data_IF_264214366531
#
_entry.id   IF_264214366531
#
_cell.length_a   1.000
_cell.length_b   1.000
_cell.length_c   1.000
_cell.angle_alpha   90.00
_cell.angle_beta   90.00
_cell.angle_gamma   90.00
#
_symmetry.space_group_name_H-M   'P 1'
#
loop_
_entity.id
_entity.type
_entity.pdbx_description
1 polymer ?
#
# COMPACT_ATOMS: atom_id res chain seq x y z
N UNK A 1 -44.47 36.58 43.32
CA UNK A 1 -43.31 35.86 43.56
C UNK A 1 -42.84 35.26 43.04
N UNK A 2 -42.52 34.96 41.02
CA UNK A 2 -42.27 34.00 40.50
C UNK A 2 -41.94 34.29 39.05
N UNK A 3 -40.90 35.32 39.45
CA UNK A 3 -40.01 36.05 37.86
C UNK A 3 -38.43 35.59 38.42
N UNK A 4 -37.50 34.84 39.74
CA UNK A 4 -36.87 35.00 39.68
C UNK A 4 -35.80 33.77 39.72
N UNK A 5 -36.99 32.37 39.79
CA UNK A 5 -36.47 31.41 39.48
C UNK A 5 -36.53 31.26 37.86
N UNK A 6 -36.96 31.28 36.91
CA UNK A 6 -36.91 31.37 35.65
C UNK A 6 -35.70 31.88 35.04
N UNK A 7 -34.99 33.43 35.33
CA UNK A 7 -33.86 33.72 35.12
C UNK A 7 -32.32 33.15 35.68
N UNK A 8 -32.49 32.18 36.29
CA UNK A 8 -31.25 31.51 36.92
C UNK A 8 -31.20 30.23 36.11
N UNK A 9 -32.53 29.57 35.81
CA UNK A 9 -32.26 28.27 35.29
C UNK A 9 -31.83 28.66 33.57
N UNK A 10 -32.57 29.40 32.80
CA UNK A 10 -32.01 30.03 31.51
C UNK A 10 -30.43 30.48 31.44
N UNK A 11 -30.03 31.60 32.36
CA UNK A 11 -28.73 31.54 32.33
C UNK A 11 -27.40 30.19 33.12
N UNK A 12 -27.92 29.03 33.64
CA UNK A 12 -27.14 28.00 33.87
C UNK A 12 -27.49 27.17 32.54
N UNK A 13 -28.68 27.11 31.60
CA UNK A 13 -28.65 26.38 30.96
C UNK A 13 -27.53 26.72 29.53
N UNK A 14 -27.71 28.49 29.51
CA UNK A 14 -26.73 28.89 28.70
C UNK A 14 -25.19 28.69 29.00
N UNK A 15 -25.09 28.51 30.35
CA UNK A 15 -23.26 28.66 30.94
C UNK A 15 -22.89 27.02 30.47
N UNK A 16 -23.99 26.33 30.52
CA UNK A 16 -24.05 24.69 30.31
C UNK A 16 -23.55 24.37 28.76
N UNK A 17 -24.39 25.13 28.04
CA UNK A 17 -24.56 25.00 26.97
C UNK A 17 -22.94 25.92 26.42
N UNK A 18 -22.56 26.98 27.10
CA UNK A 18 -20.96 26.99 26.74
C UNK A 18 -20.13 26.16 27.18
N UNK A 19 -20.27 25.46 28.39
CA UNK A 19 -19.49 24.30 28.98
C UNK A 19 -19.19 23.17 28.08
N UNK A 20 -20.36 23.20 27.17
CA UNK A 20 -20.71 21.74 26.87
C UNK A 20 -20.22 22.48 25.56
N UNK A 21 -20.63 23.41 24.64
CA UNK A 21 -20.04 23.92 23.71
C UNK A 21 -18.49 23.82 22.84
N UNK A 22 -17.96 23.58 24.70
CA UNK A 22 -16.32 24.16 24.33
C UNK A 22 -15.32 22.12 24.47
N UNK A 23 -16.39 21.38 23.83
CA UNK A 23 -15.76 20.24 23.62
C UNK A 23 -15.04 20.75 21.80
N UNK A 24 -14.52 21.75 21.64
CA UNK A 24 -13.80 21.57 20.10
C UNK A 24 -13.36 20.27 20.51
N UNK A 25 -14.25 19.86 19.32
CA UNK A 25 -13.60 18.05 18.96
C UNK A 25 -12.26 18.60 17.82
N UNK A 26 -11.10 17.84 18.55
CA UNK A 26 -9.84 17.48 17.85
C UNK A 26 -10.19 17.10 16.96
N UNK A 27 -10.59 17.73 15.41
CA UNK A 27 -10.73 17.36 14.26
C UNK A 27 -9.09 17.32 13.71
N UNK A 28 -9.00 16.01 13.59
CA UNK A 28 -7.81 15.67 13.10
C UNK A 28 -7.73 16.40 11.61
N UNK A 29 -6.62 17.07 11.12
CA UNK A 29 -6.78 18.11 10.34
C UNK A 29 -6.53 17.41 9.10
N UNK A 30 -7.99 17.09 8.53
CA UNK A 30 -7.39 15.83 7.44
C UNK A 30 -6.14 15.93 6.71
N UNK A 31 -5.39 17.10 6.66
CA UNK A 31 -4.39 18.10 5.39
C UNK A 31 -2.87 17.67 6.35
N UNK A 32 -3.12 17.04 7.33
CA UNK A 32 -1.91 16.41 8.06
C UNK A 32 -1.84 15.09 7.81
N UNK A 33 -3.04 14.27 8.12
CA UNK A 33 -3.01 12.85 7.70
C UNK A 33 -2.40 13.05 6.38
N UNK A 34 -3.32 13.35 5.60
CA UNK A 34 -2.78 13.54 4.01
C UNK A 34 -1.23 13.64 3.67
N UNK A 35 -0.64 14.61 4.26
CA UNK A 35 0.49 15.00 4.38
C UNK A 35 1.42 14.03 5.01
N UNK A 36 0.90 13.32 6.09
CA UNK A 36 1.77 12.27 6.30
C UNK A 36 1.93 10.78 5.75
N UNK A 37 0.55 10.85 5.06
CA UNK A 37 0.71 9.57 4.39
C UNK A 37 1.14 9.68 3.06
N UNK A 38 1.07 10.85 2.00
CA UNK A 38 0.97 10.92 0.82
C UNK A 38 2.93 10.99 1.00
N UNK A 39 3.86 11.94 1.69
CA UNK A 39 4.91 11.49 2.19
C UNK A 39 5.41 10.04 2.10
N UNK A 40 4.65 9.00 2.97
CA UNK A 40 5.54 7.97 3.62
C UNK A 40 5.42 7.45 2.08
N UNK A 41 3.76 7.17 1.62
CA UNK A 41 3.93 6.43 0.16
C UNK A 41 5.04 6.93 -1.05
N UNK A 42 4.79 8.03 -0.97
CA UNK A 42 6.07 9.18 -1.95
C UNK A 42 7.69 8.27 -1.77
N UNK A 43 7.51 8.07 -0.23
CA UNK A 43 9.23 8.04 0.27
C UNK A 43 9.18 6.31 -0.39
N UNK A 44 8.83 5.53 0.20
CA UNK A 44 8.47 3.71 -0.45
C UNK A 44 8.41 3.74 -1.98
N UNK A 45 8.26 4.64 -2.72
CA UNK A 45 8.39 4.90 -4.12
C UNK A 45 9.42 5.35 -5.20
N UNK A 46 9.90 6.24 -4.50
CA UNK A 46 10.87 7.13 -5.21
C UNK A 46 12.47 7.48 -4.02
N UNK A 47 12.28 6.86 -3.08
CA UNK A 47 13.38 7.25 -1.84
C UNK A 47 13.13 8.50 -1.30
N UNK A 48 13.85 8.89 -0.30
CA UNK A 48 13.73 9.54 0.76
C UNK A 48 14.48 11.24 -0.11
N UNK A 49 13.47 11.94 -0.35
CA UNK A 49 14.26 13.53 -1.02
C UNK A 49 15.27 13.75 0.11
N UNK A 50 16.46 14.64 -0.47
CA UNK A 50 16.95 15.45 0.75
C UNK A 50 16.48 17.07 0.96
N UNK A 51 15.44 17.52 -0.17
CA UNK A 51 15.36 18.39 0.01
C UNK A 51 13.84 18.14 0.32
N UNK A 52 13.17 17.65 0.57
CA UNK A 52 11.60 17.08 0.59
C UNK A 52 10.98 16.94 -0.68
N UNK A 53 9.44 17.01 -0.87
CA UNK A 53 8.82 16.26 -1.46
C UNK A 53 8.22 17.58 -2.57
N UNK A 54 8.44 18.08 -3.83
CA UNK A 54 8.09 18.75 -4.45
C UNK A 54 6.95 18.25 -6.24
N UNK A 55 6.66 19.20 -6.43
CA UNK A 55 5.18 18.76 -7.77
C UNK A 55 5.82 18.08 -8.82
N UNK A 56 6.99 17.91 -8.67
CA UNK A 56 7.47 17.20 -9.81
C UNK A 56 8.18 15.73 -9.45
N UNK A 57 8.75 15.33 -8.09
CA UNK A 57 8.86 14.16 -7.62
C UNK A 57 7.30 13.67 -7.09
N UNK A 58 6.32 14.46 -6.71
CA UNK A 58 5.11 14.02 -6.68
C UNK A 58 4.60 12.92 -7.89
N UNK A 59 4.93 14.05 -8.67
CA UNK A 59 3.98 13.44 -10.18
C UNK A 59 4.61 12.69 -10.76
N UNK A 60 6.53 12.08 -10.28
CA UNK A 60 7.21 11.36 -10.64
C UNK A 60 6.46 9.77 -9.90
N UNK A 61 6.63 9.95 -8.33
CA UNK A 61 5.82 8.91 -7.32
C UNK A 61 4.31 8.24 -7.67
N UNK A 62 3.45 9.11 -7.85
CA UNK A 62 2.04 9.08 -8.31
C UNK A 62 1.97 9.28 -9.92
N UNK A 63 1.81 7.99 -10.41
CA UNK A 63 1.18 8.16 -12.12
C UNK A 63 -0.51 8.47 -12.13
N UNK A 64 -1.37 8.72 -11.10
CA UNK A 64 -2.47 9.15 -11.39
C UNK A 64 -2.39 10.57 -10.73
N UNK A 65 -1.78 11.26 -10.56
CA UNK A 65 -1.60 12.70 -10.33
C UNK A 65 -1.47 13.26 -11.66
N UNK A 66 -1.91 14.50 -11.84
CA UNK A 66 -1.26 15.24 -13.33
C UNK A 66 -1.63 16.74 -12.78
N UNK A 67 -0.45 17.37 -13.70
CA UNK A 67 -0.17 18.85 -13.20
C UNK A 67 -0.84 19.42 -12.54
N UNK A 68 -2.30 19.48 -13.14
CA UNK A 68 -3.54 20.13 -12.63
C UNK A 68 -3.97 20.53 -10.87
N UNK A 69 -3.09 19.49 -10.55
CA UNK A 69 -3.19 18.72 -9.07
C UNK A 69 -2.84 20.17 -8.52
N UNK A 70 -1.93 20.50 -8.94
CA UNK A 70 -0.94 21.40 -7.74
C UNK A 70 -1.02 22.84 -8.05
N UNK A 71 -2.01 23.03 -8.86
CA UNK A 71 -2.14 24.57 -8.98
C UNK A 71 -2.65 25.31 -8.04
N UNK A 72 -1.91 26.05 -7.96
CA UNK A 72 -2.07 27.31 -6.59
C UNK A 72 -1.43 26.55 -5.31
N UNK A 73 -0.89 25.28 -5.29
CA UNK A 73 -0.11 24.91 -4.09
C UNK A 73 1.22 25.66 -3.71
N UNK A 74 1.11 25.98 -2.29
CA UNK A 74 2.20 26.60 -1.78
C UNK A 74 3.59 25.54 -1.83
N UNK A 75 4.57 26.44 -1.70
CA UNK A 75 6.08 25.77 -1.50
C UNK A 75 6.58 26.56 -0.12
N UNK A 76 7.79 26.04 0.30
CA UNK A 76 8.74 26.79 1.51
C UNK A 76 8.70 28.25 0.78
N UNK A 77 9.16 28.60 -0.59
CA UNK A 77 9.56 30.24 -1.03
C UNK A 77 9.08 30.73 -2.02
N UNK A 78 7.81 29.68 -2.46
CA UNK A 78 6.57 30.11 -3.83
C UNK A 78 5.24 29.78 -3.91
N UNK A 79 5.49 29.59 -5.24
CA UNK A 79 3.81 28.81 -5.44
C UNK A 79 3.60 27.92 -7.11
N UNK A 80 2.78 27.03 -7.21
CA UNK A 80 2.70 26.10 -8.23
C UNK A 80 1.62 26.77 -9.17
N UNK A 81 1.53 26.99 -9.97
CA UNK A 81 0.35 27.45 -11.31
C UNK A 81 0.39 27.11 -12.21
N UNK A 82 -0.54 26.05 -12.40
CA UNK A 82 -0.99 25.17 -13.79
C UNK A 82 -1.63 26.41 -14.83
N UNK A 83 -0.97 26.48 -16.42
CA UNK A 83 -1.30 27.50 -17.36
C UNK A 83 -1.44 26.66 -18.22
N UNK A 84 -1.56 27.22 -19.84
CA UNK A 84 -2.10 26.55 -20.73
C UNK A 84 -1.07 26.10 -21.29
N UNK A 85 0.26 26.05 -20.76
CA UNK A 85 1.85 25.65 -21.15
C UNK A 85 2.32 24.40 -20.27
N UNK A 86 1.48 24.11 -18.92
CA UNK A 86 1.91 23.06 -17.94
C UNK A 86 2.31 24.18 -16.59
N UNK A 87 2.57 22.68 -15.40
CA UNK A 87 2.98 23.71 -14.29
C UNK A 87 4.40 24.69 -14.21
N UNK A 88 3.78 24.87 -13.67
CA UNK A 88 4.96 26.97 -13.41
C UNK A 88 4.83 26.80 -11.99
N UNK A 89 6.46 26.77 -11.48
CA UNK A 89 7.06 27.38 -10.37
C UNK A 89 7.45 28.81 -10.57
N UNK A 90 6.64 29.91 -9.34
CA UNK A 90 6.78 30.87 -8.93
C UNK A 90 7.81 30.98 -7.58
N UNK A 91 8.33 31.88 -7.52
CA UNK A 91 9.26 32.16 -6.06
C UNK A 91 8.77 33.18 -5.51
N UNK A 92 8.13 33.22 -4.91
CA UNK A 92 7.81 34.60 -3.92
C UNK A 92 8.58 35.28 -2.57
N UNK A 93 9.43 34.55 -2.30
CA UNK A 93 10.21 34.84 -1.06
C UNK A 93 11.80 35.81 -1.84
N UNK A 94 11.71 36.33 -0.66
CA UNK A 94 13.02 37.03 -1.21
C UNK A 94 14.12 36.48 -0.21
N UNK A 95 15.71 37.05 -0.44
CA UNK A 95 16.96 36.72 -0.25
C UNK A 95 16.32 36.43 1.34
N UNK A 96 17.25 34.79 1.52
CA UNK A 96 18.34 33.97 1.13
C UNK A 96 17.55 33.14 0.24
N UNK A 97 18.00 32.28 -0.52
CA UNK A 97 17.44 31.32 -1.33
C UNK A 97 17.58 30.00 -0.74
N UNK A 98 17.03 28.92 -0.39
CA UNK A 98 17.18 27.46 -0.12
C UNK A 98 17.24 26.55 -1.00
N UNK A 99 18.07 25.28 -1.07
CA UNK A 99 17.63 23.84 -1.50
C UNK A 99 16.54 23.59 -1.68
N UNK A 100 15.80 23.60 -0.84
CA UNK A 100 14.73 23.46 -0.43
C UNK A 100 13.21 24.62 -1.18
N UNK A 101 13.26 25.20 -1.72
CA UNK A 101 12.44 26.43 -2.15
C UNK A 101 11.10 25.82 -2.69
N UNK A 102 11.39 24.54 -3.66
CA UNK A 102 10.01 24.29 -3.87
C UNK A 102 9.37 23.04 -3.51
N UNK A 103 10.10 22.36 -2.72
CA UNK A 103 8.78 21.61 -1.53
C UNK A 103 8.01 22.12 -0.60
N UNK A 104 6.91 21.42 -1.06
CA UNK A 104 5.32 21.81 -0.66
C UNK A 104 5.47 21.96 0.46
N UNK A 105 4.89 22.97 1.25
CA UNK A 105 4.57 23.42 2.90
C UNK A 105 3.35 22.77 3.31
N UNK A 106 3.26 22.91 4.65
CA UNK A 106 2.04 22.70 5.51
C UNK A 106 0.68 23.09 4.59
N UNK A 107 0.70 24.24 4.36
CA UNK A 107 -0.32 25.21 4.06
C UNK A 107 -0.96 24.37 2.14
N UNK A 108 0.35 24.40 1.73
CA UNK A 108 0.65 23.66 0.14
C UNK A 108 -0.18 22.08 0.42
N UNK A 109 0.05 21.30 1.25
CA UNK A 109 -1.23 20.09 1.31
C UNK A 109 -2.67 20.58 1.36
N UNK A 110 -2.75 21.75 2.18
CA UNK A 110 -4.05 21.88 2.05
C UNK A 110 -4.55 22.04 0.74
N UNK A 111 -4.45 23.03 0.06
CA UNK A 111 -4.53 23.47 -1.59
C UNK A 111 -4.49 22.18 -2.38
N UNK A 112 -3.30 21.07 -1.83
CA UNK A 112 -3.71 20.03 -3.08
C UNK A 112 -4.57 18.94 -2.56
N UNK A 113 -4.58 18.63 -0.96
CA UNK A 113 -5.95 17.97 -0.95
C UNK A 113 -7.18 18.44 -1.31
N UNK A 114 -7.29 20.16 -1.40
CA UNK A 114 -8.52 20.45 -1.69
C UNK A 114 -8.95 20.32 -3.48
N UNK A 115 -7.97 20.39 -4.41
CA UNK A 115 -7.64 19.85 -5.42
C UNK A 115 -8.00 18.40 -5.80
N UNK A 116 -7.13 17.60 -5.41
CA UNK A 116 -7.57 16.08 -5.60
C UNK A 116 -8.95 15.60 -5.40
N UNK A 117 -9.65 16.64 -3.93
CA UNK A 117 -11.10 16.20 -3.30
C UNK A 117 -11.78 16.77 -4.36
N UNK A 118 -11.73 17.91 -5.19
CA UNK A 118 -12.62 18.09 -6.05
C UNK A 118 -12.08 17.46 -7.58
N UNK A 119 -11.67 17.24 -8.02
CA UNK A 119 -11.12 16.19 -8.83
C UNK A 119 -11.71 15.19 -9.20
N UNK A 120 -11.31 14.46 -7.93
CA UNK A 120 -12.23 12.58 -7.68
C UNK A 120 -13.27 13.28 -7.23
N UNK A 121 -14.38 14.33 -6.86
CA UNK A 121 -15.65 14.23 -6.32
C UNK A 121 -16.13 13.28 -4.67
N UNK A 122 -14.60 13.63 -4.12
CA UNK A 122 -15.10 12.85 -3.03
C UNK A 122 -14.77 14.33 -1.46
N UNK A 123 -16.03 14.27 -0.54
CA UNK A 123 -15.98 15.14 0.19
C UNK A 123 -14.80 14.08 1.39
N UNK A 124 -14.27 15.15 1.72
CA UNK A 124 -13.09 14.72 3.23
C UNK A 124 -13.23 15.10 3.77
N UNK A 125 -14.09 14.23 4.92
CA UNK A 125 -14.40 14.51 6.41
C UNK A 125 -13.30 13.61 7.45
N UNK A 126 -12.75 12.24 6.87
CA UNK A 126 -12.26 11.76 7.83
C UNK A 126 -10.93 10.98 6.70
N UNK A 127 -10.12 10.52 7.87
CA UNK A 127 -8.93 10.05 7.16
C UNK A 127 -8.74 8.42 6.54
N UNK A 128 -10.47 7.88 6.43
CA UNK A 128 -10.72 6.75 5.19
C UNK A 128 -10.98 7.62 3.87
N UNK A 129 -11.42 8.72 3.67
CA UNK A 129 -11.55 9.37 2.52
C UNK A 129 -9.99 9.91 2.10
N UNK A 130 -9.29 10.53 3.13
CA UNK A 130 -7.97 10.59 2.50
C UNK A 130 -7.37 9.23 1.87
N UNK A 131 -7.24 8.32 2.73
CA UNK A 131 -7.02 7.05 1.96
C UNK A 131 -7.29 6.60 0.44
N UNK A 132 -8.63 6.23 0.60
CA UNK A 132 -9.41 6.17 -0.77
C UNK A 132 -8.77 7.29 -1.63
N UNK A 133 -8.61 8.58 -1.55
CA UNK A 133 -7.92 9.47 -2.77
C UNK A 133 -6.29 9.99 -2.39
N UNK A 134 -5.87 9.15 -1.89
CA UNK A 134 -4.34 8.40 -1.81
C UNK A 134 -4.33 6.99 -3.02
N UNK A 135 -5.49 6.22 -3.04
CA UNK A 135 -5.59 5.35 -4.05
C UNK A 135 -5.43 5.42 -4.97
N UNK A 136 -6.54 6.51 -5.22
CA UNK A 136 -6.76 6.83 -6.29
C UNK A 136 -5.89 7.51 -7.71
N UNK A 137 -4.91 8.32 -6.37
CA UNK A 137 -3.75 8.61 -6.99
C UNK A 137 -2.04 8.07 -7.68
N UNK A 138 -2.71 6.42 -6.94
CA UNK A 138 -1.60 6.09 -6.61
C UNK A 138 -1.04 5.04 -8.52
N UNK A 139 -2.27 5.22 -9.12
CA UNK A 139 -2.80 4.82 -10.75
C UNK A 139 -1.53 4.27 -11.31
N UNK A 140 -1.31 2.96 -10.92
CA UNK A 140 -0.90 1.78 -11.32
C UNK A 140 -1.88 0.51 -10.66
N UNK A 141 -2.65 -0.31 -12.02
CA UNK A 141 -3.16 -1.23 -11.09
C UNK A 141 -2.63 -2.55 -10.24
N UNK A 142 -1.62 -1.69 -9.42
CA UNK A 142 -0.35 -2.12 -8.69
C UNK A 142 -0.54 -1.66 -7.03
N UNK A 143 -0.72 -2.57 -5.97
CA UNK A 143 -1.21 -1.77 -4.63
C UNK A 143 0.04 -1.89 -3.51
N UNK A 144 0.63 -0.62 -3.49
CA UNK A 144 1.50 -0.60 -2.29
C UNK A 144 0.16 -0.21 -1.11
N UNK A 145 -0.69 -0.36 -1.13
CA UNK A 145 -1.60 -0.75 -0.12
C UNK A 145 -2.26 -2.02 -0.58
N UNK A 146 -2.20 -3.18 0.59
CA UNK A 146 -2.95 -4.66 -0.05
C UNK A 146 -4.34 -4.34 -0.37
N UNK A 147 -4.77 -3.81 -1.52
CA UNK A 147 -6.02 -4.77 -2.13
C UNK A 147 -5.31 -6.06 -2.76
N UNK A 148 -6.45 -6.73 -2.95
CA UNK A 148 -6.42 -7.97 -3.09
C UNK A 148 -5.73 -7.78 -5.08
N UNK A 149 -4.67 -8.96 -5.18
CA UNK A 149 -3.89 -8.89 -6.41
C UNK A 149 -5.24 -10.00 -7.02
N UNK A 150 -5.63 -10.26 -7.94
CA UNK A 150 -6.22 -10.88 -8.88
C UNK A 150 -5.24 -11.60 -9.10
N UNK A 151 -4.06 -11.63 -9.56
CA UNK A 151 -3.01 -12.46 -10.18
C UNK A 151 -2.05 -12.91 -8.92
N UNK A 152 -1.38 -14.17 -9.14
CA UNK A 152 -1.08 -14.76 -8.16
C UNK A 152 -0.41 -16.35 -8.65
N UNK A 153 -0.08 -17.22 -7.54
CA UNK A 153 0.16 -18.75 -7.70
C UNK A 153 -0.37 -19.55 -6.70
N UNK A 154 -1.13 -20.54 -7.69
CA UNK A 154 -1.54 -21.64 -6.88
C UNK A 154 -1.12 -22.70 -6.97
N UNK A 155 -1.50 -23.81 -6.29
CA UNK A 155 -1.05 -25.71 -6.74
C UNK A 155 -1.02 -26.74 -5.32
N UNK A 156 -0.42 -27.32 -5.96
CA UNK A 156 -0.33 -28.66 -4.93
C UNK A 156 1.76 -29.29 -4.54
N UNK A 157 1.19 -29.22 -3.54
CA UNK A 157 2.49 -29.72 -3.05
C UNK A 157 2.92 -31.32 -2.59
N UNK A 158 3.29 -32.15 -3.61
CA UNK A 158 3.19 -33.47 -3.43
C UNK A 158 4.60 -34.07 -3.15
N UNK A 159 4.63 -34.91 -2.20
CA UNK A 159 5.97 -35.60 -2.10
C UNK A 159 5.88 -37.31 -2.83
N UNK A 160 6.61 -37.49 -3.11
CA UNK A 160 7.37 -38.77 -4.12
C UNK A 160 8.85 -39.24 -4.11
N UNK A 161 9.13 -40.58 -4.43
CA UNK A 161 8.05 -41.73 -4.49
C UNK A 161 7.57 -41.74 -3.17
N UNK A 162 6.41 -42.88 -2.91
CA UNK A 162 6.08 -43.75 -1.78
C UNK A 162 6.59 -44.52 -1.35
N UNK A 163 6.59 -45.42 -2.09
CA UNK A 163 7.04 -46.95 -2.76
C UNK A 163 8.49 -46.86 -3.34
N UNK A 164 9.27 -48.24 -2.82
CA UNK A 164 10.12 -48.77 -3.70
C UNK A 164 10.02 -49.15 -4.70
N UNK A 165 9.07 -49.43 -4.93
CA UNK A 165 8.27 -50.27 -6.15
C UNK A 165 7.15 -49.67 -6.68
N UNK A 166 7.12 -49.06 -7.55
CA UNK A 166 5.87 -48.80 -8.66
C UNK A 166 5.23 -50.10 -9.25
N UNK A 167 3.81 -50.40 -9.26
CA UNK A 167 3.23 -51.44 -10.19
C UNK A 167 2.24 -50.84 -10.69
N UNK A 168 2.14 -51.31 -12.28
CA UNK A 168 1.26 -50.54 -13.11
C UNK A 168 -0.22 -50.83 -12.58
N UNK A 169 -0.92 -49.86 -12.24
CA UNK A 169 -2.15 -49.91 -12.13
C UNK A 169 -2.96 -49.63 -10.21
N UNK A 170 -1.17 -49.88 -9.48
CA UNK A 170 -1.65 -49.61 -8.45
C UNK A 170 -1.01 -48.39 -8.22
N UNK A 171 -2.75 -47.68 -7.39
CA UNK A 171 -2.80 -46.11 -7.43
C UNK A 171 -1.96 -45.75 -5.84
N UNK A 172 -1.93 -46.85 -5.25
CA UNK A 172 -1.14 -46.75 -3.35
C UNK A 172 0.13 -46.44 -3.43
N UNK A 173 0.89 -45.99 -4.73
CA UNK A 173 2.15 -45.53 -4.65
C UNK A 173 2.39 -44.64 -5.48
N UNK A 174 1.33 -43.64 -5.65
CA UNK A 174 1.23 -42.15 -6.38
C UNK A 174 1.73 -41.51 -5.22
N UNK A 175 2.14 -40.46 -5.76
CA UNK A 175 2.59 -39.11 -5.53
C UNK A 175 1.18 -38.25 -3.80
N UNK A 176 1.67 -38.26 -2.88
CA UNK A 176 0.73 -38.11 -1.76
C UNK A 176 0.97 -36.40 -1.57
N UNK A 177 0.17 -36.18 -1.14
CA UNK A 177 0.00 -34.63 -1.04
C UNK A 177 0.45 -34.11 0.31
N UNK A 178 1.36 -32.82 0.92
CA UNK A 178 2.24 -32.82 1.57
C UNK A 178 1.91 -31.48 2.47
N UNK A 179 1.75 -31.67 3.62
CA UNK A 179 1.28 -30.79 4.13
C UNK A 179 2.65 -29.95 4.67
N UNK A 180 2.91 -28.66 3.95
CA UNK A 180 4.17 -27.98 4.31
C UNK A 180 3.92 -26.53 4.77
N UNK A 181 5.40 -25.85 5.48
CA UNK A 181 5.45 -24.21 4.59
C UNK A 181 5.95 -24.18 3.22
N UNK A 182 5.15 -22.86 2.35
CA UNK A 182 5.47 -22.51 1.30
C UNK A 182 6.12 -21.27 1.23
N UNK A 183 7.48 -20.70 0.65
CA UNK A 183 7.81 -19.57 0.80
C UNK A 183 7.88 -18.84 -0.76
N UNK A 184 7.60 -17.85 -0.49
CA UNK A 184 7.94 -16.76 -1.98
C UNK A 184 8.95 -16.10 -1.97
N UNK A 185 10.01 -16.10 -2.58
CA UNK A 185 11.21 -15.23 -2.53
C UNK A 185 11.75 -14.08 -3.92
N UNK A 186 11.94 -13.06 -3.72
CA UNK A 186 12.35 -12.38 -4.86
C UNK A 186 13.56 -12.81 -5.71
N UNK A 187 13.78 -13.05 -6.75
CA UNK A 187 14.46 -13.63 -7.89
C UNK A 187 15.52 -12.74 -8.16
N UNK A 188 15.72 -11.09 -7.82
CA UNK A 188 16.04 -10.36 -8.04
C UNK A 188 17.07 -9.46 -7.37
N UNK A 189 16.75 -9.89 -6.05
CA UNK A 189 17.75 -8.88 -5.01
C UNK A 189 18.39 -9.96 -4.40
N UNK A 190 20.08 -9.57 -4.26
CA UNK A 190 21.23 -9.74 -3.92
C UNK A 190 21.19 -10.42 -2.92
N UNK A 191 19.85 -10.77 -1.93
CA UNK A 191 19.46 -11.33 -0.63
C UNK A 191 18.48 -12.54 -0.83
N UNK A 192 17.99 -12.73 -1.91
CA UNK A 192 17.00 -13.90 -1.42
C UNK A 192 16.03 -13.36 -0.43
N UNK A 193 15.44 -11.81 -0.81
CA UNK A 193 14.43 -11.84 0.13
C UNK A 193 13.31 -12.38 0.47
N UNK A 194 12.44 -12.59 1.41
CA UNK A 194 11.24 -13.44 1.86
C UNK A 194 10.23 -12.51 1.28
N UNK A 195 9.25 -12.76 0.65
CA UNK A 195 8.59 -12.01 -0.20
C UNK A 195 7.07 -11.92 0.84
N UNK A 196 6.86 -13.24 1.16
CA UNK A 196 5.55 -14.40 1.69
C UNK A 196 5.76 -15.78 2.08
N UNK A 197 5.11 -16.15 3.11
CA UNK A 197 5.19 -17.17 3.44
C UNK A 197 3.93 -17.61 3.90
N UNK A 198 3.36 -19.37 3.57
CA UNK A 198 1.77 -19.49 3.86
C UNK A 198 1.85 -21.14 4.11
N UNK A 199 1.41 -21.44 4.95
CA UNK A 199 1.01 -23.04 5.53
C UNK A 199 0.11 -23.56 4.55
N UNK A 200 0.64 -24.89 3.57
CA UNK A 200 -0.43 -25.67 2.73
C UNK A 200 -1.49 -26.24 3.65
N UNK A 201 -2.46 -26.24 3.06
CA UNK A 201 -3.72 -27.12 4.08
C UNK A 201 -3.15 -28.68 4.10
N UNK A 202 -3.95 -29.62 4.22
CA UNK A 202 -4.05 -31.26 4.69
C UNK A 202 -3.72 -32.10 3.25
N UNK A 203 -4.42 -30.69 2.40
CA UNK A 203 -4.70 -31.73 1.05
C UNK A 203 -3.10 -31.29 0.49
N UNK A 204 -2.02 -30.43 1.04
CA UNK A 204 -1.27 -29.80 0.67
C UNK A 204 -1.30 -28.57 -0.31
N UNK A 205 -2.51 -28.08 -0.92
CA UNK A 205 -2.83 -27.06 -1.48
C UNK A 205 -2.52 -25.82 -0.36
N UNK A 206 -1.85 -25.17 -1.75
CA UNK A 206 -1.29 -23.37 -1.46
C UNK A 206 -2.15 -22.46 -2.53
N UNK A 207 -2.17 -21.38 -2.05
CA UNK A 207 -2.38 -20.19 -3.13
C UNK A 207 -1.62 -19.01 -2.73
N UNK A 208 -0.88 -18.20 -2.94
CA UNK A 208 -0.16 -16.76 -3.05
C UNK A 208 -1.18 -15.79 -3.88
N UNK A 209 -1.35 -14.41 -3.49
CA UNK A 209 -1.75 -13.51 -4.44
C UNK A 209 -0.54 -12.52 -4.13
N UNK A 210 -0.09 -12.71 -5.64
CA UNK A 210 1.29 -12.13 -5.52
C UNK A 210 1.31 -10.69 -6.88
N UNK A 211 1.76 -9.69 -6.63
CA UNK A 211 2.30 -8.84 -7.76
C UNK A 211 2.79 -9.68 -9.29
N UNK A 212 2.30 -8.70 -10.43
CA UNK A 212 3.07 -9.09 -11.44
C UNK A 212 4.61 -9.26 -11.57
N UNK A 213 5.61 -10.23 -11.91
CA UNK A 213 7.00 -10.29 -11.51
C UNK A 213 7.84 -11.30 -11.23
N UNK A 214 8.83 -11.67 -10.96
CA UNK A 214 9.76 -12.37 -10.73
C UNK A 214 10.21 -12.85 -9.44
N UNK A 215 9.64 -14.43 -9.38
CA UNK A 215 9.60 -14.72 -7.78
C UNK A 215 10.09 -16.45 -8.05
N UNK A 216 10.74 -16.58 -6.92
CA UNK A 216 11.12 -18.47 -6.28
C UNK A 216 10.25 -19.22 -5.39
N UNK A 217 10.15 -20.03 -6.09
CA UNK A 217 8.57 -20.73 -4.90
C UNK A 217 9.07 -21.62 -4.73
N UNK A 218 9.29 -22.25 -2.92
CA UNK A 218 9.80 -23.01 -2.32
C UNK A 218 9.10 -23.67 -1.33
N UNK A 219 9.11 -25.10 -1.46
CA UNK A 219 8.44 -25.90 0.02
C UNK A 219 9.31 -25.93 0.89
N UNK A 220 9.08 -25.75 2.10
CA UNK A 220 10.06 -26.57 3.03
C UNK A 220 9.98 -27.86 3.05
N UNK A 221 11.05 -28.61 2.98
CA UNK A 221 11.61 -29.70 2.90
C UNK A 221 11.95 -29.86 4.60
N UNK A 222 12.10 -31.44 4.89
CA UNK A 222 12.43 -31.90 5.76
C UNK A 222 13.91 -32.02 6.24
N UNK A 223 14.63 -32.52 7.27
CA UNK A 223 15.57 -32.79 7.54
C UNK A 223 16.47 -34.34 7.89
N UNK A 224 16.50 -35.29 6.57
CA UNK A 224 17.27 -34.89 5.57
C UNK A 224 16.05 -34.92 4.86
N UNK A 225 14.78 -35.62 4.73
CA UNK A 225 14.08 -35.57 3.37
C UNK A 225 12.34 -35.75 4.73
N UNK A 226 11.60 -35.04 3.39
CA UNK A 226 11.70 -34.91 2.24
C UNK A 226 12.77 -33.85 1.61
N UNK A 227 13.17 -33.88 0.84
CA UNK A 227 13.84 -32.27 -0.16
C UNK A 227 12.96 -31.89 -0.80
N UNK A 228 13.36 -30.87 -1.12
CA UNK A 228 11.64 -29.82 -2.10
C UNK A 228 12.87 -28.67 -2.51
N UNK A 229 12.55 -28.52 -3.70
CA UNK A 229 13.36 -27.54 -4.74
C UNK A 229 12.78 -25.98 -4.90
N UNK A 230 13.49 -25.26 -5.15
CA UNK A 230 12.55 -24.04 -5.41
C UNK A 230 12.74 -23.92 -7.31
N UNK A 231 11.38 -23.71 -7.59
CA UNK A 231 11.05 -23.10 -9.09
C UNK A 231 11.01 -21.54 -9.36
N UNK A 232 11.79 -21.27 -10.11
CA UNK A 232 11.22 -19.73 -10.57
C UNK A 232 10.55 -19.66 -11.56
N UNK A 233 9.62 -18.48 -11.63
CA UNK A 233 8.38 -18.53 -12.09
C UNK A 233 8.54 -16.84 -12.22
N UNK A 234 7.30 -16.42 -13.37
CA UNK A 234 7.13 -14.64 -13.65
C UNK A 234 5.44 -14.94 -13.41
N UNK A 235 4.93 -14.23 -13.05
CA UNK A 235 3.61 -13.88 -12.44
C UNK A 235 3.36 -12.48 -13.30
N UNK A 236 2.28 -13.13 -14.52
CA UNK A 236 1.54 -11.97 -15.34
C UNK A 236 0.63 -10.91 -14.78
N UNK A 237 0.53 -9.63 -15.00
CA UNK A 237 -0.84 -9.08 -14.48
C UNK A 237 -2.25 -9.94 -14.94
N UNK A 238 -3.16 -10.08 -13.71
CA UNK A 238 -4.19 -10.76 -13.96
C UNK A 238 -4.22 -12.60 -14.08
N UNK A 239 -2.75 -12.84 -13.79
CA UNK A 239 -2.69 -14.32 -14.19
C UNK A 239 -2.71 -14.99 -13.13
N UNK A 240 -3.23 -16.27 -12.58
CA UNK A 240 -3.38 -17.28 -11.56
C UNK A 240 -2.31 -18.18 -12.05
N UNK A 241 -0.82 -18.25 -11.98
CA UNK A 241 -0.11 -19.48 -12.55
C UNK A 241 -0.73 -21.16 -11.36
N UNK A 242 -0.62 -21.46 -12.16
CA UNK A 242 -0.64 -23.41 -11.25
C UNK A 242 0.39 -24.01 -11.80
N UNK A 243 0.86 -23.86 -10.83
CA UNK A 243 2.42 -25.04 -10.24
C UNK A 243 2.26 -25.79 -9.37
N UNK A 244 2.45 -27.77 -9.23
CA UNK A 244 2.72 -27.75 -8.46
C UNK A 244 4.22 -28.20 -8.37
N UNK A 245 4.85 -28.28 -6.15
CA UNK A 245 5.93 -28.75 -6.40
C UNK A 245 6.06 -29.85 -5.86
N UNK A 246 7.13 -30.36 -6.55
CA UNK A 246 7.57 -32.23 -5.66
C UNK A 246 8.65 -31.79 -5.13
N UNK A 247 8.48 -32.71 -3.74
CA UNK A 247 9.38 -33.04 -2.95
C UNK A 247 9.83 -34.88 -2.70
N UNK A 248 11.43 -35.06 -3.03
CA UNK A 248 11.75 -36.18 -3.10
C UNK A 248 12.17 -36.42 -1.61
N UNK A 249 11.54 -37.89 -1.62
CA UNK A 249 11.39 -38.47 -0.39
C UNK A 249 12.89 -39.47 0.30
N UNK A 250 13.22 -39.58 -0.94
CA UNK A 250 14.80 -40.24 -1.10
C UNK A 250 14.57 -41.65 -0.94
N UNK A 251 12.84 -42.18 -1.15
CA UNK A 251 12.91 -43.87 -1.42
C UNK A 251 13.54 -44.11 -2.86
N UNK A 252 13.79 -45.25 -3.04
CA UNK A 252 14.48 -45.95 -4.10
C UNK A 252 14.46 -47.37 -4.26
#
# INVERSE_FOLDING_TARGET
MYMKTNIILVAVLLVLLVIFGFFTSSSSDQSTFFQDEIIRVGVERVGQPIEGFSAPIFLQAFPGLIEKDFDGVQTIEGVYSFKDTGLVYTRTADQPITSAEEMISKEGYKTFLTNLSTRFNLEVSKDTEVSILIEKIQKDDSPTGILPFDSGVSGQVLRGPICPVMREGDDSCADQPYATTVQVVEANTSKNSLFAESDTDKDGNYKFTLPPGEYSIQAIGGNPFPSCGSTDIIIEPSVVLELDLSCDTGIR
#
